data_IF_149236652051
#
_entry.id   IF_149236652051
#
_cell.length_a   1.000
_cell.length_b   1.000
_cell.length_c   1.000
_cell.angle_alpha   90.00
_cell.angle_beta   90.00
_cell.angle_gamma   90.00
#
_symmetry.space_group_name_H-M   'P 1'
#
loop_
_entity.id
_entity.type
_entity.pdbx_description
1 polymer ?
#
# COMPACT_ATOMS: atom_id res chain seq x y z
N UNK A 1 35.13 50.97 25.16
CA UNK A 1 35.05 49.58 24.36
C UNK A 1 33.57 48.80 24.87
N UNK A 2 33.48 48.97 26.07
CA UNK A 2 32.45 47.92 26.70
C UNK A 2 30.93 48.00 26.02
N UNK A 3 30.44 48.99 25.50
CA UNK A 3 29.10 49.37 25.19
C UNK A 3 28.68 48.72 24.17
N UNK A 4 29.45 48.66 23.47
CA UNK A 4 29.31 47.81 21.66
C UNK A 4 29.99 46.00 21.98
N UNK A 5 30.28 45.96 22.86
CA UNK A 5 30.32 44.12 23.33
C UNK A 5 29.14 43.82 24.03
N UNK A 6 28.11 44.93 24.77
CA UNK A 6 27.13 44.59 25.33
C UNK A 6 25.90 44.39 24.25
N UNK A 7 25.98 45.24 23.19
CA UNK A 7 25.03 45.31 22.64
C UNK A 7 25.08 44.46 21.17
N UNK A 8 26.23 43.85 21.19
CA UNK A 8 26.26 42.71 20.23
C UNK A 8 26.31 41.22 20.99
N UNK A 9 26.14 41.33 21.65
CA UNK A 9 26.03 40.04 23.09
C UNK A 9 24.09 40.30 23.03
N UNK A 10 23.44 41.29 22.67
CA UNK A 10 22.09 41.40 23.53
C UNK A 10 21.09 41.04 21.23
N UNK A 11 21.91 41.71 21.00
CA UNK A 11 21.60 41.09 19.26
C UNK A 11 21.97 39.77 19.38
N UNK A 12 23.20 39.19 19.27
CA UNK A 12 23.03 37.66 19.58
C UNK A 12 22.19 36.59 20.08
N UNK A 13 21.94 37.06 21.31
CA UNK A 13 20.62 36.03 22.20
C UNK A 13 19.60 36.40 21.86
N UNK A 14 19.28 37.56 20.87
CA UNK A 14 17.76 38.45 20.11
C UNK A 14 17.92 36.94 19.35
N UNK A 15 19.15 36.91 18.10
CA UNK A 15 18.79 35.68 17.09
C UNK A 15 18.64 34.62 17.58
N UNK A 16 19.24 33.69 18.28
CA UNK A 16 19.11 32.68 19.05
C UNK A 16 18.08 32.57 19.99
N UNK A 17 17.60 33.22 20.33
CA UNK A 17 16.27 32.88 20.76
C UNK A 17 15.23 33.05 19.73
N UNK A 18 15.42 33.98 18.38
CA UNK A 18 14.45 33.71 17.51
C UNK A 18 14.62 32.23 16.34
N UNK A 19 15.59 31.83 16.31
CA UNK A 19 15.94 30.59 16.18
C UNK A 19 15.40 29.52 16.75
N UNK A 20 15.44 29.32 18.13
CA UNK A 20 15.29 28.87 18.63
C UNK A 20 13.37 27.87 18.96
N UNK A 21 12.93 29.60 19.12
CA UNK A 21 11.55 29.65 18.58
C UNK A 21 10.76 28.99 17.49
N UNK A 22 11.82 29.14 16.66
CA UNK A 22 11.08 28.72 14.82
C UNK A 22 11.56 27.48 14.72
N UNK A 23 12.83 26.96 15.49
CA UNK A 23 12.90 25.58 15.52
C UNK A 23 11.68 24.50 16.37
N UNK A 24 11.27 25.13 17.34
CA UNK A 24 10.23 24.74 18.11
C UNK A 24 9.27 24.39 17.77
N UNK A 25 8.96 25.37 16.84
CA UNK A 25 7.52 25.54 15.99
C UNK A 25 7.48 24.42 14.81
N UNK A 26 8.89 24.77 14.03
CA UNK A 26 8.52 23.98 13.45
C UNK A 26 8.93 22.41 13.83
N UNK A 27 9.25 21.72 14.76
CA UNK A 27 9.50 20.59 15.75
C UNK A 27 7.85 19.78 15.97
N UNK A 28 7.10 21.22 16.23
CA UNK A 28 5.66 20.91 16.52
C UNK A 28 4.83 20.87 15.82
N UNK A 29 5.08 21.57 14.57
CA UNK A 29 3.93 21.32 13.02
C UNK A 29 4.69 19.68 12.35
N UNK A 30 5.91 19.45 12.49
CA UNK A 30 6.34 18.10 12.11
C UNK A 30 5.81 16.91 12.84
N UNK A 31 5.81 16.57 14.05
CA UNK A 31 5.32 15.95 15.30
C UNK A 31 3.78 15.84 14.41
N UNK A 32 2.71 16.69 14.33
CA UNK A 32 1.90 17.12 13.47
C UNK A 32 1.30 16.24 12.30
N UNK A 33 1.81 16.92 11.93
CA UNK A 33 1.79 16.42 10.53
C UNK A 33 2.32 14.66 9.88
N UNK A 34 3.61 14.06 10.79
CA UNK A 34 3.43 12.91 11.15
C UNK A 34 2.65 12.05 11.58
N UNK A 35 1.66 12.39 12.95
CA UNK A 35 0.61 11.92 13.54
C UNK A 35 -0.59 11.58 12.50
N UNK A 36 -0.81 12.70 12.14
CA UNK A 36 -2.03 12.77 10.42
C UNK A 36 -1.63 11.87 9.36
N UNK A 37 -0.41 11.55 8.94
CA UNK A 37 0.10 11.03 8.18
C UNK A 37 -0.66 9.50 8.15
N UNK A 38 0.14 9.38 10.12
CA UNK A 38 0.11 7.95 10.34
C UNK A 38 -1.57 7.58 10.31
N UNK A 39 -2.41 8.21 10.90
CA UNK A 39 -3.67 8.18 10.49
C UNK A 39 -4.17 8.08 9.52
N UNK A 40 -3.50 8.67 8.31
CA UNK A 40 -4.17 8.63 6.91
C UNK A 40 -3.91 7.37 6.44
N UNK A 41 -2.71 6.69 6.98
CA UNK A 41 -2.12 5.35 6.59
C UNK A 41 -2.70 4.26 6.89
N UNK A 42 -2.99 4.65 8.24
CA UNK A 42 -4.10 3.39 8.69
C UNK A 42 -5.69 3.03 8.39
N UNK A 43 -6.29 4.46 8.18
CA UNK A 43 -7.53 4.34 7.81
C UNK A 43 -7.80 3.68 6.48
N UNK A 44 -6.57 4.05 5.54
CA UNK A 44 -6.39 3.16 4.56
C UNK A 44 -6.13 1.69 4.45
N UNK A 45 -5.10 1.31 5.31
CA UNK A 45 -5.42 -0.06 5.73
C UNK A 45 -6.45 -0.85 6.23
N UNK A 46 -7.20 -0.30 6.81
CA UNK A 46 -8.41 -0.48 7.43
C UNK A 46 -8.91 -0.44 6.02
N UNK A 47 -9.43 -0.17 5.40
CA UNK A 47 -10.47 -0.18 4.37
C UNK A 47 -9.84 -1.12 3.24
N UNK A 48 -8.21 -1.05 3.20
CA UNK A 48 -8.07 -2.40 2.39
C UNK A 48 -8.38 -3.64 2.52
N UNK A 49 -7.69 -3.86 4.08
CA UNK A 49 -8.38 -5.20 4.93
C UNK A 49 -9.99 -5.46 4.37
N UNK A 50 -10.08 -4.18 4.92
CA UNK A 50 -11.95 -4.63 4.79
C UNK A 50 -12.39 -5.69 3.75
N UNK A 51 -11.93 -4.63 2.72
CA UNK A 51 -11.67 -5.22 1.16
C UNK A 51 -11.61 -6.44 0.43
N UNK A 52 -10.43 -6.62 1.29
CA UNK A 52 -9.93 -7.96 1.41
C UNK A 52 -10.97 -9.21 1.95
N UNK A 53 -11.44 -8.45 3.00
CA UNK A 53 -12.14 -9.68 3.98
C UNK A 53 -13.49 -10.05 3.14
N UNK A 54 -13.62 -8.93 2.56
CA UNK A 54 -15.32 -8.56 1.64
C UNK A 54 -15.29 -9.87 0.43
N UNK A 55 -14.24 -9.52 0.04
CA UNK A 55 -13.87 -10.15 -1.46
C UNK A 55 -13.36 -11.88 -0.66
N UNK A 56 -12.79 -12.22 0.00
CA UNK A 56 -12.70 -13.80 0.29
C UNK A 56 -13.50 -14.29 0.97
N UNK A 57 -14.91 -13.14 1.28
CA UNK A 57 -16.36 -13.83 1.72
C UNK A 57 -16.73 -13.97 0.63
N UNK A 58 -16.69 -13.33 -0.94
CA UNK A 58 -17.61 -13.77 -1.69
C UNK A 58 -16.84 -14.48 -2.48
N UNK A 59 -15.70 -15.12 -2.34
CA UNK A 59 -15.00 -16.21 -2.74
C UNK A 59 -15.99 -17.80 -2.09
N UNK A 60 -15.74 -17.19 -0.73
CA UNK A 60 -16.39 -18.53 -0.23
C UNK A 60 -17.91 -19.06 0.20
N UNK A 61 -18.60 -17.96 -0.41
CA UNK A 61 -19.83 -17.92 -0.80
C UNK A 61 -20.28 -18.48 -2.33
N UNK A 62 -19.12 -18.80 -3.18
CA UNK A 62 -18.99 -18.75 -4.49
C UNK A 62 -20.19 -18.04 -5.51
N UNK A 63 -19.49 -16.44 -5.27
CA UNK A 63 -20.13 -15.29 -5.96
C UNK A 63 -19.16 -14.92 -6.83
N UNK A 64 -17.73 -15.67 -6.78
CA UNK A 64 -16.91 -14.84 -7.31
C UNK A 64 -15.83 -16.43 -7.56
N UNK A 65 -15.56 -16.15 -8.68
CA UNK A 65 -14.21 -17.04 -9.37
C UNK A 65 -13.15 -16.68 -7.96
N UNK A 66 -12.71 -18.06 -8.10
CA UNK A 66 -11.19 -18.10 -7.10
C UNK A 66 -9.76 -17.65 -7.81
N UNK A 67 -9.74 -17.59 -8.90
CA UNK A 67 -9.01 -16.99 -10.01
C UNK A 67 -8.99 -15.19 -10.04
N UNK A 68 -10.49 -14.79 -10.44
CA UNK A 68 -10.83 -13.40 -10.19
C UNK A 68 -10.49 -12.51 -8.48
N UNK A 69 -10.85 -13.68 -7.34
CA UNK A 69 -10.77 -12.80 -6.33
C UNK A 69 -9.26 -13.32 -5.90
N UNK A 70 -8.20 -14.13 -6.14
CA UNK A 70 -7.30 -13.91 -6.06
C UNK A 70 -6.05 -13.14 -6.78
N UNK A 71 -6.59 -12.69 -7.84
CA UNK A 71 -6.51 -11.43 -8.24
C UNK A 71 -6.22 -10.46 -7.69
N UNK A 72 -7.62 -10.15 -7.44
CA UNK A 72 -8.05 -8.45 -6.70
C UNK A 72 -7.56 -8.89 -5.41
N UNK A 73 -7.27 -10.07 -4.14
CA UNK A 73 -6.54 -9.96 -2.97
C UNK A 73 -5.56 -9.52 -3.56
N UNK A 74 -4.23 -9.71 -4.28
CA UNK A 74 -3.14 -10.25 -5.01
C UNK A 74 -2.69 -8.31 -4.69
N UNK A 75 -3.17 -7.77 -5.85
CA UNK A 75 -2.87 -6.01 -5.82
C UNK A 75 -3.49 -5.32 -4.77
N UNK A 76 -4.83 -5.57 -3.98
CA UNK A 76 -4.72 -5.12 -2.55
C UNK A 76 -4.09 -5.28 -1.74
N UNK A 77 -3.45 -6.52 -1.47
CA UNK A 77 -1.85 -6.98 -0.24
C UNK A 77 -0.80 -6.13 -1.19
N UNK A 78 -0.25 -5.90 -2.13
CA UNK A 78 0.43 -5.25 -2.46
C UNK A 78 0.41 -3.49 -2.10
N UNK A 79 -1.04 -3.15 -1.81
CA UNK A 79 -0.78 -1.86 -1.76
C UNK A 79 -0.87 -1.52 0.26
N UNK A 80 -0.80 -2.06 0.38
CA UNK A 80 -0.66 -2.57 2.14
C UNK A 80 0.24 -1.74 2.31
N UNK A 81 0.29 -0.67 3.23
CA UNK A 81 1.27 0.04 4.05
C UNK A 81 2.18 -0.75 5.32
N UNK A 82 2.46 -1.47 5.54
CA UNK A 82 2.75 -1.80 6.87
C UNK A 82 4.24 -1.91 7.35
N UNK A 83 4.18 -1.09 8.50
CA UNK A 83 6.26 -1.26 8.96
C UNK A 83 6.85 -1.95 8.64
N UNK A 84 6.61 -3.51 8.61
CA UNK A 84 6.83 -4.62 8.63
C UNK A 84 6.13 -5.49 7.90
N UNK A 85 5.97 -5.94 6.33
CA UNK A 85 5.52 -5.92 5.40
C UNK A 85 6.07 -7.20 5.18
N UNK A 86 5.49 -8.87 5.83
CA UNK A 86 5.88 -9.84 5.20
C UNK A 86 5.82 -9.96 4.20
N UNK A 87 6.81 -10.47 3.52
CA UNK A 87 7.07 -11.32 2.10
C UNK A 87 5.71 -11.99 2.04
N UNK A 88 4.56 -11.57 0.67
CA UNK A 88 3.62 -11.91 0.44
C UNK A 88 3.59 -13.28 -0.08
N UNK A 89 4.51 -13.28 -0.92
CA UNK A 89 4.75 -14.45 -1.92
C UNK A 89 5.32 -15.99 -0.88
N UNK A 90 5.68 -15.48 0.34
CA UNK A 90 6.34 -16.65 1.05
C UNK A 90 4.72 -17.36 2.19
N UNK A 91 4.07 -15.74 2.46
CA UNK A 91 3.32 -16.30 3.65
C UNK A 91 2.20 -16.56 2.63
N UNK A 92 1.78 -16.28 1.90
CA UNK A 92 0.51 -16.85 1.17
C UNK A 92 1.26 -17.62 -0.59
N UNK A 93 1.84 -18.80 -0.36
CA UNK A 93 2.00 -19.33 -1.80
C UNK A 93 0.74 -19.72 -2.49
N UNK A 94 -0.46 -20.29 -2.20
CA UNK A 94 -1.24 -20.34 -3.04
C UNK A 94 -1.81 -19.55 -3.30
N UNK A 95 -1.97 -18.37 -2.93
CA UNK A 95 -2.90 -16.94 -3.33
C UNK A 95 -1.92 -16.38 -4.59
N UNK A 96 -0.69 -16.61 -4.73
CA UNK A 96 0.84 -16.46 -5.01
C UNK A 96 0.60 -17.24 -6.58
N UNK A 97 0.40 -18.49 -6.38
CA UNK A 97 0.25 -20.12 -7.58
C UNK A 97 -0.74 -19.46 -8.29
N UNK A 98 -1.76 -18.91 -7.86
CA UNK A 98 -3.26 -18.67 -8.47
C UNK A 98 -2.80 -17.41 -9.32
N UNK A 99 -2.17 -16.22 -8.67
CA UNK A 99 -2.11 -14.89 -8.87
C UNK A 99 -1.15 -15.22 -10.14
N UNK A 100 -0.21 -15.55 -10.25
CA UNK A 100 1.20 -16.33 -10.76
C UNK A 100 0.72 -16.59 -12.45
N UNK A 101 -0.13 -17.47 -12.52
CA UNK A 101 -0.80 -18.26 -13.91
C UNK A 101 -1.84 -17.12 -14.55
N UNK A 102 -2.70 -16.63 -13.15
CA UNK A 102 -4.13 -15.67 -14.65
C UNK A 102 -3.12 -14.65 -14.64
N UNK A 103 -2.04 -13.74 -14.30
CA UNK A 103 -2.07 -12.77 -14.21
C UNK A 103 -1.68 -11.64 -15.62
N UNK A 104 -1.11 -13.25 -16.58
CA UNK A 104 -0.37 -12.86 -17.90
C UNK A 104 -1.69 -13.24 -18.65
N UNK A 105 -2.68 -13.54 -18.77
CA UNK A 105 -3.66 -14.21 -19.55
C UNK A 105 -4.35 -12.94 -19.70
N UNK A 106 -5.05 -13.35 -21.31
CA UNK A 106 -5.60 -12.13 -21.98
C UNK A 106 -6.95 -11.92 -21.47
N UNK A 107 -6.88 -10.57 -21.33
CA UNK A 107 -8.57 -9.85 -20.68
C UNK A 107 -9.38 -9.32 -22.03
N UNK A 108 -10.86 -9.00 -22.16
CA UNK A 108 -11.49 -8.33 -22.92
C UNK A 108 -11.18 -8.76 -24.64
N UNK A 109 -10.54 -7.25 -24.90
CA UNK A 109 -10.62 -7.88 -26.26
C UNK A 109 -9.59 -8.45 -27.19
N UNK A 110 -8.32 -8.26 -25.92
CA UNK A 110 -7.52 -9.35 -26.76
C UNK A 110 -7.79 -10.95 -26.36
N UNK A 111 -8.94 -10.91 -25.83
CA UNK A 111 -9.16 -12.20 -25.06
C UNK A 111 -10.25 -13.20 -26.61
N UNK A 112 -10.61 -12.07 -27.45
CA UNK A 112 -11.44 -12.30 -28.57
C UNK A 112 -10.48 -12.20 -29.66
N UNK A 113 -9.36 -11.70 -29.99
CA UNK A 113 -8.39 -12.03 -30.93
C UNK A 113 -7.33 -13.36 -31.14
N UNK A 114 -7.43 -13.80 -29.81
CA UNK A 114 -6.94 -15.49 -29.99
C UNK A 114 -7.71 -16.44 -30.43
N UNK A 115 -6.66 -17.48 -30.74
CA UNK A 115 -7.54 -18.57 -30.95
C UNK A 115 -7.98 -19.26 -30.55
N UNK A 116 -9.73 -19.93 -30.55
CA UNK A 116 -10.49 -20.33 -29.94
C UNK A 116 -9.43 -21.78 -29.07
N UNK A 117 -8.97 -22.40 -29.93
CA UNK A 117 -7.36 -23.59 -28.77
C UNK A 117 -7.09 -23.10 -27.74
N UNK A 118 -6.33 -21.93 -28.12
CA UNK A 118 -5.61 -21.28 -27.30
C UNK A 118 -6.55 -20.78 -25.66
N UNK A 119 -7.77 -20.04 -26.13
CA UNK A 119 -8.52 -19.68 -24.86
C UNK A 119 -8.85 -20.58 -23.96
N UNK A 120 -9.27 -21.94 -24.90
CA UNK A 120 -10.05 -23.56 -23.95
C UNK A 120 -8.63 -23.94 -23.04
N UNK A 121 -7.18 -23.97 -23.83
CA UNK A 121 -6.21 -24.71 -22.73
C UNK A 121 -5.95 -23.19 -21.37
N UNK A 122 -5.86 -22.03 -21.97
CA UNK A 122 -5.71 -21.26 -20.60
C UNK A 122 -6.97 -21.55 -19.46
N UNK A 123 -8.34 -21.61 -19.86
CA UNK A 123 -9.22 -22.21 -19.16
C UNK A 123 -9.21 -23.25 -18.55
N UNK A 124 -8.03 -24.10 -18.99
CA UNK A 124 -8.43 -25.20 -18.61
C UNK A 124 -7.10 -25.22 -17.05
N UNK A 125 -6.20 -24.09 -17.53
CA UNK A 125 -4.81 -24.01 -17.13
C UNK A 125 -5.52 -23.55 -15.51
N UNK A 126 -6.56 -22.27 -15.62
CA UNK A 126 -7.06 -22.03 -14.75
C UNK A 126 -7.91 -22.90 -13.73
N UNK A 127 -8.94 -23.35 -14.28
CA UNK A 127 -9.21 -24.62 -14.03
C UNK A 127 -8.54 -25.30 -12.28
N UNK A 128 -7.59 -25.90 -13.40
CA UNK A 128 -6.13 -26.80 -13.02
C UNK A 128 -5.56 -25.74 -11.71
N UNK A 129 -5.69 -24.36 -11.52
CA UNK A 129 -4.69 -23.98 -9.98
C UNK A 129 -5.74 -23.77 -9.06
N UNK A 130 -7.28 -23.79 -9.30
CA UNK A 130 -8.19 -23.40 -8.56
C UNK A 130 -8.79 -24.75 -7.79
N UNK A 131 -8.05 -25.72 -8.10
CA UNK A 131 -7.92 -27.50 -7.27
C UNK A 131 -6.39 -27.36 -6.46
#
# INVERSE_FOLDING_TARGET
MTLGWILATLAAVLIIAGLSFYLGRLLWLLKQQELKQKQIVAAKNADLTQSIVLIAKAMREEQCELSEGALRIWVLLDHLQLPNKPDAVQTYPGLFKMYDVVKDMPTHQARKERDKKEIRHLDHLREQAEI
#
